data_IF_469140286490
#
_entry.id   IF_469140286490
#
_cell.length_a   1.000
_cell.length_b   1.000
_cell.length_c   1.000
_cell.angle_alpha   90.00
_cell.angle_beta   90.00
_cell.angle_gamma   90.00
#
_symmetry.space_group_name_H-M   'P 1'
#
loop_
_entity.id
_entity.type
_entity.pdbx_description
1 polymer ?
#
# COMPACT_ATOMS: atom_id res chain seq x y z
N UNK A 1 13.85 10.15 -9.34
CA UNK A 1 13.00 9.78 -9.37
C UNK A 1 12.58 9.38 -7.80
N UNK A 2 12.03 10.32 -7.44
CA UNK A 2 11.55 10.53 -5.94
C UNK A 2 10.36 11.93 -5.81
N UNK A 3 9.88 11.36 -6.49
CA UNK A 3 8.68 12.10 -6.74
C UNK A 3 7.16 11.12 -7.13
N UNK A 4 7.20 10.66 -5.98
CA UNK A 4 5.84 9.40 -6.31
C UNK A 4 5.05 9.68 -4.85
N UNK A 5 3.92 10.20 -4.66
CA UNK A 5 2.67 10.30 -3.75
C UNK A 5 3.19 12.06 -3.13
N UNK A 6 2.76 13.19 -3.91
CA UNK A 6 2.16 14.15 -3.06
C UNK A 6 1.00 14.07 -2.05
N UNK A 7 0.03 13.15 -2.43
CA UNK A 7 -1.28 13.23 -1.85
C UNK A 7 -0.41 12.21 -0.14
N UNK A 8 0.89 12.14 0.14
CA UNK A 8 1.11 11.60 1.69
C UNK A 8 2.20 12.55 2.18
N UNK A 9 2.50 13.35 1.74
CA UNK A 9 3.49 14.84 1.78
C UNK A 9 2.71 15.86 2.86
N UNK A 10 1.29 15.54 3.12
CA UNK A 10 0.53 16.43 3.47
C UNK A 10 0.68 16.84 5.50
N UNK A 11 0.65 15.25 5.95
CA UNK A 11 1.24 15.54 7.67
C UNK A 11 3.16 16.39 7.85
N UNK A 12 3.51 16.43 6.47
CA UNK A 12 5.05 17.47 6.87
C UNK A 12 4.80 19.00 7.15
N UNK A 13 3.38 19.22 6.61
CA UNK A 13 2.99 20.57 6.44
C UNK A 13 2.31 21.00 7.56
N UNK A 14 2.16 20.56 8.35
CA UNK A 14 1.34 20.02 9.66
C UNK A 14 2.22 20.33 11.06
N UNK A 15 1.76 21.92 11.99
CA UNK A 15 2.15 21.87 13.35
C UNK A 15 1.14 20.34 13.91
N UNK A 16 1.59 20.31 15.24
CA UNK A 16 0.72 19.34 16.06
C UNK A 16 -0.47 19.29 16.27
N UNK A 17 -1.27 20.25 15.99
CA UNK A 17 -2.58 20.54 16.14
C UNK A 17 -3.23 20.60 14.74
N UNK A 18 -2.46 20.76 13.52
CA UNK A 18 -3.38 20.31 12.33
C UNK A 18 -2.91 18.61 12.39
N UNK A 19 -1.75 18.13 12.17
CA UNK A 19 -1.67 16.46 12.56
C UNK A 19 -2.94 15.83 13.00
N UNK A 20 -3.29 16.70 14.37
CA UNK A 20 -4.52 16.02 15.27
C UNK A 20 -6.00 16.02 14.32
N UNK A 21 -6.13 17.37 13.50
CA UNK A 21 -7.04 17.62 12.67
C UNK A 21 -7.24 16.64 11.77
N UNK A 22 -5.89 16.34 11.05
CA UNK A 22 -5.45 15.61 10.09
C UNK A 22 -6.11 14.22 10.31
N UNK A 23 -5.85 13.56 11.35
CA UNK A 23 -6.03 12.50 11.67
C UNK A 23 -7.90 11.99 12.12
N UNK A 24 -7.79 12.80 13.00
CA UNK A 24 -9.19 13.19 13.20
C UNK A 24 -10.46 13.30 12.48
N UNK A 25 -9.84 13.91 11.36
CA UNK A 25 -10.86 13.89 10.09
C UNK A 25 -10.68 13.03 8.76
N UNK A 26 -9.74 12.35 8.85
CA UNK A 26 -8.91 11.07 8.33
C UNK A 26 -9.57 10.15 9.02
N UNK A 27 -10.13 9.64 10.27
CA UNK A 27 -10.53 8.60 10.58
C UNK A 27 -11.99 8.23 10.79
N UNK A 28 -12.72 9.76 11.14
CA UNK A 28 -13.80 9.69 11.23
C UNK A 28 -14.62 9.47 9.52
N UNK A 29 -13.73 9.61 8.42
CA UNK A 29 -14.19 9.45 7.27
C UNK A 29 -14.04 7.74 6.16
N UNK A 30 -12.93 7.25 7.54
CA UNK A 30 -12.61 5.95 6.82
C UNK A 30 -13.27 4.52 7.26
N UNK A 31 -14.43 4.57 6.71
CA UNK A 31 -15.24 3.10 7.09
C UNK A 31 -14.62 1.99 7.34
N UNK A 32 -14.72 1.20 8.03
CA UNK A 32 -13.92 0.31 8.20
C UNK A 32 -15.29 -0.99 8.88
N UNK A 33 -16.31 -0.84 8.19
CA UNK A 33 -17.13 -1.67 8.77
C UNK A 33 -17.24 -2.99 7.83
N UNK A 34 -16.58 -3.16 7.04
CA UNK A 34 -16.05 -4.63 6.47
C UNK A 34 -14.88 -5.29 7.16
N UNK A 35 -14.31 -4.69 8.29
CA UNK A 35 -13.49 -5.10 9.00
C UNK A 35 -14.24 -5.83 10.20
N UNK A 36 -14.23 -6.81 11.19
CA UNK A 36 -14.63 -6.94 12.05
C UNK A 36 -13.81 -6.60 13.65
N UNK A 37 -14.32 -5.88 14.09
CA UNK A 37 -13.50 -5.12 15.36
C UNK A 37 -13.04 -5.41 16.07
N UNK A 38 -12.73 -7.01 16.25
CA UNK A 38 -12.38 -7.70 17.21
C UNK A 38 -11.98 -8.97 16.77
N UNK A 39 -10.93 -10.12 16.68
CA UNK A 39 -10.85 -11.29 16.12
C UNK A 39 -11.82 -12.26 16.92
N UNK A 40 -12.56 -13.25 16.07
CA UNK A 40 -13.29 -14.15 16.39
C UNK A 40 -12.67 -15.15 17.86
N UNK A 41 -12.71 -14.59 18.62
CA UNK A 41 -12.03 -15.38 20.18
C UNK A 41 -12.83 -15.70 20.97
N UNK A 42 -12.55 -17.05 21.39
CA UNK A 42 -13.56 -17.51 22.78
C UNK A 42 -13.65 -16.56 23.77
N UNK A 43 -14.27 -16.55 25.01
CA UNK A 43 -15.44 -15.82 25.48
C UNK A 43 -14.86 -15.04 26.26
N UNK A 44 -13.54 -15.83 26.46
CA UNK A 44 -12.87 -15.14 28.21
C UNK A 44 -11.68 -13.88 27.53
N UNK A 45 -11.00 -13.57 25.96
CA UNK A 45 -10.06 -12.73 26.19
C UNK A 45 -10.29 -11.63 24.88
N UNK A 46 -11.21 -10.63 24.70
CA UNK A 46 -11.01 -9.88 23.74
C UNK A 46 -9.97 -9.44 23.05
N UNK A 47 -9.35 -9.86 22.19
CA UNK A 47 -8.47 -9.42 21.68
C UNK A 47 -8.26 -7.40 21.44
N UNK A 48 -6.69 -7.04 20.57
CA UNK A 48 -6.70 -5.83 20.39
C UNK A 48 -7.85 -5.62 18.75
N UNK A 49 -8.63 -4.41 18.70
CA UNK A 49 -9.14 -3.99 18.37
C UNK A 49 -8.82 -3.72 16.89
N UNK A 50 -8.66 -4.26 15.68
CA UNK A 50 -8.28 -4.70 14.09
C UNK A 50 -8.58 -3.04 13.94
N UNK A 51 -9.55 -2.30 13.98
CA UNK A 51 -9.78 -0.86 13.81
C UNK A 51 -8.52 0.13 14.50
N UNK A 52 -8.07 -0.65 15.53
CA UNK A 52 -7.56 0.55 16.03
C UNK A 52 -5.83 -0.20 15.30
N UNK A 53 -5.72 -1.44 15.30
CA UNK A 53 -4.50 -1.76 14.46
C UNK A 53 -4.16 -1.24 13.09
N UNK A 54 -5.22 -1.22 12.42
CA UNK A 54 -5.31 -1.00 10.92
C UNK A 54 -5.20 0.72 10.95
N UNK A 55 -5.84 1.47 11.51
CA UNK A 55 -5.54 2.90 11.61
C UNK A 55 -4.01 3.72 11.94
N UNK A 56 -3.36 2.55 13.49
CA UNK A 56 -2.11 2.39 13.48
C UNK A 56 -1.14 2.53 11.90
N UNK A 57 -1.55 1.61 10.99
CA UNK A 57 -0.54 1.19 10.07
C UNK A 57 -0.63 2.32 9.00
N UNK A 58 -1.94 2.95 8.95
CA UNK A 58 -2.29 4.13 8.57
C UNK A 58 -1.36 5.17 9.09
N UNK A 59 -1.52 5.83 10.23
CA UNK A 59 -0.46 6.77 10.98
C UNK A 59 1.05 5.99 10.26
N UNK A 60 1.72 4.68 10.19
CA UNK A 60 2.49 4.35 10.07
C UNK A 60 3.15 4.66 8.60
N UNK A 61 2.37 4.41 7.89
CA UNK A 61 2.69 4.87 6.34
C UNK A 61 2.68 6.68 5.73
N UNK A 62 2.16 7.21 7.02
CA UNK A 62 1.83 8.53 6.53
C UNK A 62 2.91 9.15 7.18
N UNK A 63 3.19 9.21 8.73
CA UNK A 63 4.91 9.76 9.05
C UNK A 63 6.08 8.64 8.82
N UNK A 64 5.89 7.73 7.27
CA UNK A 64 7.14 7.63 6.88
C UNK A 64 7.53 6.61 7.60
N UNK A 65 7.33 5.71 8.99
CA UNK A 65 8.09 5.08 9.61
C UNK A 65 8.35 3.77 9.03
N UNK A 66 9.39 3.27 8.58
CA UNK A 66 10.19 2.22 8.27
C UNK A 66 10.16 0.61 8.98
N UNK A 67 10.28 1.02 10.32
CA UNK A 67 10.09 -0.19 11.19
C UNK A 67 8.51 -0.09 12.63
N UNK A 68 8.00 -1.17 12.81
CA UNK A 68 7.06 -0.81 13.48
C UNK A 68 7.57 -0.99 15.30
N UNK A 69 9.35 -0.64 15.15
CA UNK A 69 9.64 -0.34 16.62
C UNK A 69 9.82 1.44 16.21
N UNK A 70 9.91 2.30 15.45
CA UNK A 70 9.66 3.66 15.31
C UNK A 70 8.00 4.05 15.39
N UNK A 71 7.22 2.90 14.87
CA UNK A 71 5.76 3.45 15.08
C UNK A 71 5.80 3.44 16.74
N UNK A 72 5.78 2.11 17.17
CA UNK A 72 5.58 2.24 18.96
C UNK A 72 6.06 3.60 19.62
N UNK A 73 7.53 3.86 19.16
CA UNK A 73 8.19 4.78 19.88
C UNK A 73 7.01 6.06 19.83
N UNK A 74 6.78 6.31 18.78
CA UNK A 74 5.89 7.28 18.12
C UNK A 74 4.57 7.20 18.59
N UNK A 75 3.81 6.33 19.14
CA UNK A 75 2.68 6.42 19.52
C UNK A 75 2.61 6.10 21.11
N UNK A 76 3.71 6.03 22.00
CA UNK A 76 4.03 6.18 23.25
C UNK A 76 4.48 7.42 23.46
N UNK A 77 5.04 8.49 23.06
CA UNK A 77 5.47 9.90 22.85
C UNK A 77 3.87 10.82 22.26
N UNK A 78 2.90 10.27 21.51
CA UNK A 78 1.81 11.05 20.85
C UNK A 78 0.57 10.57 21.47
N UNK A 79 0.25 9.99 23.16
CA UNK A 79 -1.11 9.76 23.32
C UNK A 79 -2.61 9.70 22.83
N UNK A 80 -2.17 11.13 22.12
CA UNK A 80 -3.43 11.89 21.75
C UNK A 80 -3.34 10.87 20.31
N UNK A 81 -2.13 10.67 19.38
CA UNK A 81 -2.77 9.89 18.17
C UNK A 81 -2.97 8.12 18.19
N UNK A 82 -2.57 7.79 19.79
CA UNK A 82 -2.92 6.53 19.35
C UNK A 82 -4.03 6.63 20.22
N UNK A 83 -4.70 7.19 20.77
CA UNK A 83 -6.08 7.84 20.81
C UNK A 83 -7.25 7.55 19.91
N UNK A 84 -6.84 8.36 19.15
CA UNK A 84 -7.37 8.75 17.75
C UNK A 84 -7.40 7.49 17.27
N UNK A 85 -6.30 6.64 16.96
CA UNK A 85 -6.35 5.21 16.21
C UNK A 85 -7.34 4.35 17.31
N UNK A 86 -7.87 4.47 18.18
CA UNK A 86 -9.26 3.92 18.81
C UNK A 86 -8.40 2.78 20.00
N UNK A 87 -7.27 3.28 20.87
CA UNK A 87 -6.51 2.87 21.97
C UNK A 87 -7.00 3.27 23.42
N UNK A 88 -7.66 2.54 24.10
CA UNK A 88 -7.23 3.00 25.26
C UNK A 88 -5.89 3.09 26.04
N UNK A 89 -5.75 4.76 26.60
CA UNK A 89 -4.68 5.09 26.64
C UNK A 89 -4.11 5.09 28.13
N UNK A 90 -5.24 4.32 28.76
CA UNK A 90 -5.15 3.99 30.09
C UNK A 90 -3.93 2.70 30.52
N UNK A 91 -4.29 1.77 29.26
CA UNK A 91 -3.99 0.50 29.09
C UNK A 91 -2.92 0.22 28.22
N UNK A 92 -1.47 -0.67 28.56
CA UNK A 92 -0.44 -0.67 27.24
C UNK A 92 -0.73 -0.93 26.28
N UNK A 93 -0.41 0.00 25.33
CA UNK A 93 -0.40 -0.31 24.05
C UNK A 93 0.21 -1.80 23.49
N UNK A 94 0.08 -2.59 22.41
CA UNK A 94 -0.07 -3.84 21.79
C UNK A 94 1.09 -4.01 21.66
N UNK A 95 2.12 -4.90 22.09
CA UNK A 95 3.33 -5.55 21.80
C UNK A 95 3.74 -5.11 20.36
N UNK A 96 5.04 -5.03 19.95
CA UNK A 96 5.81 -4.93 18.43
C UNK A 96 5.09 -6.66 18.04
N UNK A 97 5.33 -7.95 19.04
CA UNK A 97 4.63 -9.25 18.70
C UNK A 97 3.31 -9.28 17.87
N UNK A 98 2.19 -8.31 18.36
CA UNK A 98 1.31 -8.02 18.31
C UNK A 98 0.51 -7.51 16.82
N UNK A 99 1.34 -6.07 16.73
CA UNK A 99 1.61 -5.25 15.42
C UNK A 99 2.41 -6.43 14.06
N UNK A 100 3.23 -7.15 14.19
CA UNK A 100 3.76 -8.20 13.26
C UNK A 100 2.63 -8.93 13.25
N UNK A 101 2.00 -9.65 14.12
CA UNK A 101 1.08 -10.67 13.90
C UNK A 101 -0.17 -9.93 13.22
N UNK A 102 -0.78 -9.41 13.21
CA UNK A 102 -1.38 -8.32 12.64
C UNK A 102 -1.15 -8.23 11.27
N UNK A 103 -0.19 -7.49 10.83
CA UNK A 103 0.09 -7.27 9.45
C UNK A 103 0.63 -8.73 8.49
N UNK A 104 0.55 -9.73 9.31
CA UNK A 104 1.58 -10.79 8.34
C UNK A 104 -0.12 -11.65 8.54
N UNK A 105 -1.43 -11.57 9.24
CA UNK A 105 -2.41 -12.00 9.14
C UNK A 105 -3.75 -11.21 8.69
N UNK A 106 -3.79 -10.02 8.53
CA UNK A 106 -5.01 -8.90 7.69
C UNK A 106 -5.07 -9.40 6.71
N UNK A 107 -6.27 -10.23 6.77
CA UNK A 107 -6.87 -10.44 5.11
C UNK A 107 -6.62 -9.50 3.96
N UNK A 108 -6.03 -9.33 2.69
CA UNK A 108 -5.96 -8.21 1.62
C UNK A 108 -7.24 -8.18 1.29
N UNK A 109 -8.74 -9.21 1.17
CA UNK A 109 -9.50 -8.38 0.90
C UNK A 109 -9.74 -7.49 1.69
N UNK A 110 -9.95 -7.56 3.09
CA UNK A 110 -10.47 -6.54 3.60
C UNK A 110 -9.56 -4.95 3.10
N UNK A 111 -8.29 -4.82 2.65
CA UNK A 111 -8.09 -3.75 1.68
C UNK A 111 -8.43 -3.30 0.79
N UNK A 112 -8.79 -4.75 -0.11
CA UNK A 112 -9.31 -4.65 -1.45
C UNK A 112 -10.37 -3.60 -1.28
N UNK A 113 -11.59 -4.57 -0.64
CA UNK A 113 -13.34 -3.94 0.14
C UNK A 113 -12.85 -2.50 0.38
N UNK A 114 -11.89 -2.01 1.43
CA UNK A 114 -12.10 -0.61 1.63
C UNK A 114 -11.65 -0.23 0.46
N UNK A 115 -10.54 -0.26 0.18
CA UNK A 115 -9.82 0.74 -1.36
C UNK A 115 -11.12 1.12 -2.46
N UNK A 116 -12.11 -0.47 -2.26
CA UNK A 116 -13.09 0.02 -3.57
C UNK A 116 -14.25 1.05 -3.00
N UNK A 117 -14.60 0.55 -1.90
CA UNK A 117 -15.37 1.02 -0.93
C UNK A 117 -15.23 3.08 -0.74
N UNK A 118 -14.33 3.86 -1.05
CA UNK A 118 -13.59 4.25 -1.12
C UNK A 118 -13.64 5.34 -2.71
N UNK A 119 -13.23 4.16 -3.62
CA UNK A 119 -13.43 4.74 -4.91
C UNK A 119 -14.90 4.61 -5.38
N UNK A 120 -15.78 3.85 -4.69
CA UNK A 120 -17.00 4.42 -5.20
C UNK A 120 -17.78 5.56 -4.21
N UNK A 121 -17.33 5.92 -3.27
CA UNK A 121 -17.69 7.16 -2.93
C UNK A 121 -17.04 8.80 -3.12
N UNK A 122 -15.97 8.46 -3.60
CA UNK A 122 -15.26 9.65 -5.02
C UNK A 122 -16.14 9.52 -6.14
N UNK A 123 -16.34 8.41 -6.77
CA UNK A 123 -16.92 8.48 -7.91
C UNK A 123 -18.18 8.80 -7.37
N UNK A 124 -19.16 8.51 -7.03
CA UNK A 124 -20.42 9.05 -5.97
C UNK A 124 -20.68 10.74 -6.01
N UNK A 125 -19.53 11.08 -5.42
CA UNK A 125 -19.07 12.71 -5.34
C UNK A 125 -18.43 13.50 -6.49
N UNK A 126 -18.45 12.48 -7.56
CA UNK A 126 -18.17 13.10 -9.37
C UNK A 126 -16.78 13.55 -9.23
N UNK A 127 -15.84 12.99 -8.53
CA UNK A 127 -13.97 12.92 -7.77
C UNK A 127 -13.87 12.38 -8.73
N UNK A 128 -13.51 11.19 -9.11
CA UNK A 128 -13.38 10.05 -10.18
C UNK A 128 -14.31 10.77 -11.17
N UNK A 129 -13.71 10.48 -12.63
CA UNK A 129 -14.58 10.80 -13.89
C UNK A 129 -15.00 9.45 -14.43
N UNK A 130 -13.97 8.35 -14.03
CA UNK A 130 -13.82 6.88 -14.61
C UNK A 130 -13.73 7.15 -16.45
N UNK A 131 -14.49 8.71 -16.64
CA UNK A 131 -14.10 8.68 -18.54
C UNK A 131 -12.61 8.45 -19.01
N UNK A 132 -11.92 8.61 -18.70
CA UNK A 132 -10.10 8.39 -19.28
C UNK A 132 -9.41 7.33 -17.92
N UNK A 133 -8.69 5.92 -18.15
CA UNK A 133 -7.84 5.61 -17.87
C UNK A 133 -6.56 5.71 -18.01
N UNK A 134 -5.76 5.46 -17.16
CA UNK A 134 -4.29 5.27 -17.37
C UNK A 134 -3.98 3.76 -16.73
N UNK A 135 -3.38 2.88 -17.30
CA UNK A 135 -2.78 1.79 -16.77
C UNK A 135 -1.02 1.96 -16.71
N UNK A 136 -0.38 1.56 -15.65
CA UNK A 136 0.97 1.57 -15.46
C UNK A 136 1.24 0.59 -14.65
N UNK A 137 2.27 0.08 -14.76
CA UNK A 137 3.37 -0.84 -13.64
C UNK A 137 4.24 0.27 -13.49
N UNK A 138 4.56 0.09 -11.50
CA UNK A 138 5.13 0.36 -10.98
C UNK A 138 6.46 -0.47 -10.17
N UNK A 139 7.58 -1.03 -10.42
CA UNK A 139 8.60 -2.03 -9.54
C UNK A 139 8.55 -1.51 -7.81
N UNK A 140 8.16 -2.70 -7.30
CA UNK A 140 8.20 -3.06 -5.97
C UNK A 140 9.45 -3.40 -5.50
N UNK A 141 10.66 -3.00 -4.92
CA UNK A 141 11.89 -3.91 -4.65
C UNK A 141 11.54 -4.75 -3.01
N UNK A 142 12.08 -6.01 -3.44
CA UNK A 142 11.98 -7.07 -2.42
C UNK A 142 13.20 -6.36 -1.26
N UNK A 143 12.81 -6.41 0.13
CA UNK A 143 13.82 -6.23 1.20
C UNK A 143 14.77 -7.29 1.29
N UNK A 144 15.92 -7.45 0.08
CA UNK A 144 16.68 -8.20 0.26
C UNK A 144 18.23 -7.81 0.02
N UNK A 145 19.15 -8.70 0.46
CA UNK A 145 20.66 -7.89 0.20
C UNK A 145 21.27 -8.16 -0.88
N UNK A 146 20.29 -8.51 -1.80
CA UNK A 146 20.85 -8.76 -3.54
C UNK A 146 19.97 -7.32 -4.31
N UNK A 147 19.56 -6.94 -3.91
CA UNK A 147 18.90 -5.65 -4.52
C UNK A 147 19.62 -4.39 -4.26
N UNK A 148 20.54 -4.31 -2.62
CA UNK A 148 21.50 -3.41 -2.00
C UNK A 148 22.52 -3.30 -3.26
N UNK A 149 22.84 -2.09 -3.87
CA UNK A 149 24.36 -2.15 -4.83
C UNK A 149 25.40 -2.04 -3.95
N UNK A 150 25.72 -1.74 -2.61
CA UNK A 150 27.10 -1.77 -2.08
C UNK A 150 26.73 -3.56 -1.35
N UNK A 151 25.95 -4.46 -2.30
CA UNK A 151 26.12 -5.75 -1.43
C UNK A 151 27.80 -6.45 -2.42
N UNK A 152 28.31 -7.32 -1.89
CA UNK A 152 29.29 -7.78 -2.68
C UNK A 152 29.00 -9.03 -3.20
N UNK A 153 28.11 -9.86 -2.70
CA UNK A 153 27.19 -10.91 -3.45
C UNK A 153 27.74 -11.25 -5.28
N UNK A 154 28.24 -12.10 -5.45
CA UNK A 154 28.66 -12.79 -7.04
C UNK A 154 27.28 -13.44 -7.43
N UNK A 155 26.97 -12.34 -8.51
CA UNK A 155 25.69 -12.91 -9.25
C UNK A 155 24.22 -12.55 -8.43
N UNK A 156 24.41 -11.73 -8.26
CA UNK A 156 22.91 -11.11 -7.88
C UNK A 156 21.41 -10.98 -8.27
N UNK A 157 21.63 -10.99 -9.66
CA UNK A 157 20.51 -10.97 -10.73
C UNK A 157 20.65 -12.56 -11.26
N UNK A 158 21.09 -12.88 -11.01
CA UNK A 158 21.05 -14.54 -11.38
C UNK A 158 19.45 -15.52 -10.93
N UNK A 159 19.01 -16.32 -11.83
CA UNK A 159 17.01 -16.95 -11.46
C UNK A 159 18.11 -17.86 -10.53
N UNK A 160 19.11 -18.65 -10.42
CA UNK A 160 19.39 -19.24 -9.11
C UNK A 160 19.89 -18.81 -7.74
N UNK A 161 20.12 -17.55 -7.95
CA UNK A 161 19.98 -16.88 -6.72
C UNK A 161 18.89 -16.16 -5.90
N UNK A 162 17.62 -17.33 -5.85
CA UNK A 162 16.71 -16.66 -5.28
C UNK A 162 16.40 -16.39 -3.68
N UNK A 163 15.91 -14.94 -3.51
CA UNK A 163 16.31 -14.24 -2.16
C UNK A 163 15.18 -15.40 -0.95
N UNK A 164 16.57 -15.54 0.38
CA UNK A 164 15.73 -16.81 1.07
C UNK A 164 14.61 -15.99 2.14
N UNK A 165 15.00 -14.76 1.85
CA UNK A 165 14.59 -13.67 2.82
C UNK A 165 12.72 -13.35 2.55
N UNK A 166 12.62 -13.64 1.59
CA UNK A 166 10.98 -13.30 0.10
C UNK A 166 11.04 -14.16 -0.64
N UNK A 167 10.66 -15.36 -0.69
CA UNK A 167 10.75 -16.63 -1.57
C UNK A 167 9.48 -16.84 -3.14
N UNK A 168 9.03 -15.41 -2.79
CA UNK A 168 7.52 -15.26 -3.37
C UNK A 168 7.95 -14.09 -4.74
N UNK A 169 9.11 -13.20 -4.65
CA UNK A 169 9.51 -12.66 -5.36
C UNK A 169 10.41 -12.61 -6.33
N UNK A 170 10.32 -12.64 -7.56
CA UNK A 170 10.89 -12.88 -8.65
C UNK A 170 11.83 -11.83 -9.43
N UNK A 171 12.52 -12.11 -10.23
CA UNK A 171 13.10 -11.19 -11.03
C UNK A 171 12.79 -10.28 -12.11
N UNK A 172 13.10 -9.34 -11.57
CA UNK A 172 12.54 -8.03 -12.71
C UNK A 172 13.25 -7.45 -13.62
N UNK A 173 13.00 -6.07 -14.79
CA UNK A 173 13.80 -5.58 -15.62
C UNK A 173 13.16 -4.68 -15.69
N UNK A 174 13.46 -3.03 -16.02
CA UNK A 174 13.33 -2.33 -16.02
C UNK A 174 14.68 -1.69 -17.25
N UNK A 175 13.63 -0.99 -18.19
CA UNK A 175 14.78 0.23 -18.88
C UNK A 175 14.77 1.29 -17.63
N UNK A 176 16.09 1.19 -17.93
CA UNK A 176 17.41 2.80 -16.92
C UNK A 176 17.48 3.75 -17.91
N UNK A 177 17.38 4.08 -19.12
CA UNK A 177 17.23 4.79 -20.37
C UNK A 177 16.33 4.63 -21.43
N UNK A 178 15.93 6.46 -22.08
CA UNK A 178 15.06 6.54 -22.85
C UNK A 178 15.79 6.62 -23.85
N UNK A 179 16.94 5.90 -24.32
CA UNK A 179 18.12 6.22 -25.36
C UNK A 179 17.84 5.18 -26.27
N UNK A 180 17.21 4.96 -26.70
CA UNK A 180 16.75 3.77 -27.88
C UNK A 180 18.24 3.16 -28.25
N UNK A 181 19.52 3.93 -28.43
CA UNK A 181 20.75 3.56 -28.98
C UNK A 181 21.63 2.93 -28.15
N UNK A 182 21.40 3.29 -26.83
CA UNK A 182 21.86 2.54 -25.57
C UNK A 182 20.88 2.21 -24.33
N UNK A 183 20.07 1.37 -25.04
CA UNK A 183 19.61 0.57 -23.83
C UNK A 183 19.74 -0.04 -22.30
N UNK A 184 20.29 0.48 -21.29
CA UNK A 184 20.59 0.06 -20.28
C UNK A 184 19.59 -0.42 -18.94
N UNK A 185 19.91 -1.39 -19.17
CA UNK A 185 18.97 -2.25 -18.24
C UNK A 185 19.10 -2.59 -16.49
N UNK A 186 18.09 -2.27 -15.37
CA UNK A 186 18.43 -2.44 -14.58
C UNK A 186 17.83 -3.58 -13.94
N UNK A 187 18.00 -4.98 -13.16
CA UNK A 187 17.78 -5.75 -12.43
C UNK A 187 17.24 -5.35 -11.44
N UNK A 188 16.38 -6.16 -10.81
CA UNK A 188 15.51 -5.94 -9.51
C UNK A 188 15.05 -7.69 -9.02
N UNK A 189 15.32 -8.08 -7.89
CA UNK A 189 14.17 -8.96 -6.89
C UNK A 189 12.86 -8.71 -6.50
N UNK A 190 11.84 -8.69 -6.83
CA UNK A 190 10.53 -7.82 -6.27
C UNK A 190 9.45 -8.38 -7.05
N UNK A 191 8.56 -7.38 -6.73
CA UNK A 191 6.90 -7.36 -7.71
C UNK A 191 6.92 -6.01 -8.50
N UNK A 192 5.62 -6.13 -9.29
CA UNK A 192 5.09 -5.09 -9.63
C UNK A 192 3.97 -4.81 -9.23
N UNK A 193 3.24 -3.87 -8.97
CA UNK A 193 2.30 -3.00 -8.68
C UNK A 193 1.43 -2.39 -10.12
N UNK A 194 0.66 -2.99 -10.54
CA UNK A 194 0.07 -2.50 -11.26
C UNK A 194 -1.06 -1.77 -11.06
N UNK A 195 -1.54 -0.84 -11.52
CA UNK A 195 -2.51 0.48 -10.87
C UNK A 195 -3.16 0.91 -11.90
N UNK A 196 -4.63 0.77 -12.36
CA UNK A 196 -5.63 1.54 -12.80
C UNK A 196 -5.44 3.48 -11.81
N UNK A 197 -5.73 4.07 -12.89
CA UNK A 197 -5.78 5.52 -12.61
C UNK A 197 -6.75 6.39 -13.14
N UNK A 198 -7.54 6.68 -12.87
CA UNK A 198 -8.36 7.60 -12.84
C UNK A 198 -7.79 9.22 -13.88
N UNK A 199 -7.12 9.28 -15.01
CA UNK A 199 -6.12 10.20 -15.95
C UNK A 199 -6.57 11.91 -15.53
N UNK A 200 -7.48 12.07 -15.12
CA UNK A 200 -8.22 13.09 -15.19
C UNK A 200 -8.11 13.92 -13.24
N UNK A 201 -8.34 13.12 -12.15
CA UNK A 201 -8.25 13.38 -11.05
C UNK A 201 -6.61 12.83 -10.65
N UNK A 202 -6.56 11.88 -11.01
CA UNK A 202 -4.97 10.88 -10.54
C UNK A 202 -4.91 10.22 -9.73
N UNK A 203 -6.34 10.24 -9.48
CA UNK A 203 -6.65 9.02 -8.19
C UNK A 203 -6.59 7.46 -8.58
N UNK A 204 -6.22 6.25 -7.89
CA UNK A 204 -6.18 5.33 -8.02
C UNK A 204 -7.58 4.81 -8.09
N UNK A 205 -8.11 3.99 -8.90
CA UNK A 205 -9.16 3.03 -9.05
C UNK A 205 -9.05 1.52 -8.86
N UNK A 206 -8.12 0.97 -9.13
CA UNK A 206 -7.60 -0.43 -8.88
C UNK A 206 -6.29 -0.90 -9.55
N UNK A 207 -5.97 -1.58 -8.10
CA UNK A 207 -4.15 -2.01 -8.52
C UNK A 207 -4.67 -3.70 -7.79
N UNK A 208 -3.30 -4.30 -8.50
CA UNK A 208 -2.87 -5.83 -8.27
C UNK A 208 -1.42 -6.03 -8.46
N UNK A 209 -0.69 -6.64 -7.41
CA UNK A 209 0.82 -7.00 -6.98
C UNK A 209 0.67 -8.09 -7.60
N UNK A 210 1.90 -8.40 -8.74
CA UNK A 210 2.51 -9.70 -9.16
C UNK A 210 3.67 -9.85 -8.70
N UNK A 211 4.69 -11.20 -8.66
CA UNK A 211 5.64 -11.54 -9.36
C UNK A 211 6.22 -10.63 -10.40
N UNK A 212 8.08 -9.77 -10.54
CA UNK A 212 8.12 -8.92 -10.87
C UNK A 212 8.65 -9.88 -12.27
N UNK A 213 8.41 -11.04 -12.91
CA UNK A 213 8.72 -11.42 -13.87
C UNK A 213 7.24 -11.89 -15.05
N UNK A 214 6.27 -11.37 -14.13
CA UNK A 214 4.59 -11.70 -14.85
C UNK A 214 4.78 -10.53 -15.78
N UNK A 215 4.30 -10.66 -17.17
CA UNK A 215 4.30 -9.78 -17.98
C UNK A 215 3.12 -8.74 -17.83
N UNK A 216 3.43 -7.33 -17.85
CA UNK A 216 2.52 -6.42 -17.54
C UNK A 216 0.99 -6.66 -18.54
N UNK A 217 1.27 -6.58 -20.02
CA UNK A 217 -0.18 -7.52 -20.88
C UNK A 217 -0.91 -8.31 -20.17
N UNK A 218 -0.26 -9.24 -19.37
CA UNK A 218 -1.22 -10.26 -19.38
C UNK A 218 -2.12 -10.51 -18.12
N UNK A 219 -1.54 -9.22 -17.40
CA UNK A 219 -1.76 -8.83 -15.90
C UNK A 219 -3.09 -7.43 -16.17
N UNK A 220 -2.62 -6.94 -17.23
CA UNK A 220 -3.80 -5.76 -17.82
C UNK A 220 -5.50 -5.86 -18.16
N UNK A 221 -5.33 -7.32 -18.86
CA UNK A 221 -6.20 -7.53 -19.04
C UNK A 221 -7.03 -7.89 -18.50
N UNK A 222 -6.71 -8.64 -17.33
CA UNK A 222 -7.60 -9.29 -16.28
C UNK A 222 -7.73 -8.22 -15.18
N UNK A 223 -6.76 -7.48 -14.99
CA UNK A 223 -7.12 -6.04 -14.12
C UNK A 223 -8.35 -5.55 -14.78
N UNK A 224 -8.26 -4.78 -15.86
CA UNK A 224 -9.36 -4.35 -16.60
C UNK A 224 -10.60 -5.37 -16.40
N UNK A 225 -10.80 -6.85 -16.71
CA UNK A 225 -12.29 -7.37 -16.24
C UNK A 225 -12.51 -7.34 -15.19
N UNK A 226 -11.70 -7.54 -13.96
CA UNK A 226 -11.79 -7.69 -12.59
C UNK A 226 -12.73 -6.47 -12.09
N UNK A 227 -11.65 -5.19 -12.57
CA UNK A 227 -12.58 -3.42 -12.66
C UNK A 227 -13.97 -3.44 -13.00
N UNK A 228 -13.80 -4.06 -14.22
CA UNK A 228 -15.31 -3.47 -14.67
C UNK A 228 -15.93 -4.47 -14.12
N UNK A 229 -16.23 -5.79 -13.10
CA UNK A 229 -17.17 -6.27 -12.60
C UNK A 229 -17.62 -5.09 -11.62
N UNK A 230 -16.92 -4.33 -10.73
CA UNK A 230 -17.53 -3.36 -9.71
C UNK A 230 -17.49 -1.97 -9.86
N UNK A 231 -16.90 -1.66 -11.02
CA UNK A 231 -16.42 -0.20 -11.59
C UNK A 231 -16.46 -0.51 -13.17
N UNK A 232 -17.72 0.38 -13.58
CA UNK A 232 -17.84 0.15 -15.10
C UNK A 232 -17.01 0.86 -15.87
N UNK A 233 -16.24 0.54 -16.88
CA UNK A 233 -15.49 0.50 -17.57
C UNK A 233 -15.89 0.95 -18.87
N UNK A 234 -16.88 0.29 -19.15
CA UNK A 234 -17.95 0.46 -20.69
C UNK A 234 -17.50 1.51 -21.50
N UNK A 235 -16.83 2.05 -22.72
CA UNK A 235 -16.95 3.34 -22.82
C UNK A 235 -15.93 4.58 -22.13
N UNK A 236 -15.12 4.08 -21.75
CA UNK A 236 -14.34 4.37 -20.79
C UNK A 236 -12.84 4.72 -22.14
N UNK A 237 -12.25 5.73 -22.46
CA UNK A 237 -11.02 5.72 -23.33
C UNK A 237 -9.73 5.21 -22.20
N UNK A 238 -8.79 4.40 -22.93
CA UNK A 238 -7.92 3.64 -22.29
C UNK A 238 -6.50 4.62 -22.52
N UNK A 239 -5.81 4.36 -22.20
CA UNK A 239 -3.99 5.28 -21.65
C UNK A 239 -3.39 3.94 -21.48
N UNK A 240 -2.33 3.65 -22.19
CA UNK A 240 -0.72 2.56 -21.84
C UNK A 240 -0.23 2.30 -22.82
N UNK A 241 1.03 1.82 -22.26
CA UNK A 241 1.67 1.36 -23.05
C UNK A 241 1.85 0.49 -23.37
#
# INVERSE_FOLDING_TARGET
>A
MYQLQLLLTIPEIFTSQSKIDFYSSMFKNLGLSSIPEFPSSSPSRKGYSHHAMFRTFIVMKAERFGTISDLLDYLRNNLIIAHLCGFNIFKPLPSYWTFRRFINEFSHDYLTSIFQNQVNILKNMGIISGEFISMDSTPIKANTKLNNPKSFSKNKFSKDNQPKSDKDCKLGVYSASNDSSNKRYKFYWGYKNHIIVDAISGLPIAETTTPADVPDFDVGLSLLADTNNWFKLTGTNFIGD
#
